data_IF_235540956860
#
_entry.id   IF_235540956860
#
_cell.length_a   1.000
_cell.length_b   1.000
_cell.length_c   1.000
_cell.angle_alpha   90.00
_cell.angle_beta   90.00
_cell.angle_gamma   90.00
#
_symmetry.space_group_name_H-M   'P 1'
#
loop_
_entity.id
_entity.type
_entity.pdbx_description
1 polymer ?
#
# COMPACT_ATOMS: atom_id res chain seq x y z
N UNK A 1 -10.64 -31.95 -32.12
CA UNK A 1 -11.28 -30.98 -31.36
C UNK A 1 -9.80 -29.95 -31.43
N UNK A 2 -10.50 -28.57 -31.62
CA UNK A 2 -9.15 -27.54 -31.52
C UNK A 2 -9.34 -26.85 -30.09
N UNK A 3 -8.57 -26.37 -29.33
CA UNK A 3 -8.49 -25.66 -28.23
C UNK A 3 -7.94 -24.85 -28.17
N UNK A 4 -7.52 -23.66 -28.99
CA UNK A 4 -6.64 -22.52 -29.03
C UNK A 4 -6.62 -21.85 -27.67
N UNK A 5 -5.54 -22.16 -26.93
CA UNK A 5 -5.36 -20.93 -25.75
C UNK A 5 -4.44 -19.55 -26.03
N UNK A 6 -5.09 -18.60 -26.53
CA UNK A 6 -4.84 -17.23 -26.91
C UNK A 6 -3.40 -16.68 -26.06
N UNK A 7 -2.63 -16.56 -27.50
CA UNK A 7 -1.27 -15.58 -26.59
C UNK A 7 -1.92 -14.11 -26.07
N UNK A 8 -1.63 -14.04 -24.90
CA UNK A 8 -1.74 -12.70 -24.30
C UNK A 8 -0.59 -12.13 -24.58
N UNK A 9 -0.13 -11.12 -25.40
CA UNK A 9 0.56 -10.21 -26.08
C UNK A 9 -0.16 -8.93 -25.62
N UNK A 10 -0.01 -8.56 -24.17
CA UNK A 10 -0.37 -7.33 -24.10
C UNK A 10 1.03 -6.60 -23.37
N UNK A 11 1.78 -5.92 -24.76
CA UNK A 11 2.49 -4.53 -24.99
C UNK A 11 1.74 -3.71 -23.75
N UNK A 12 2.21 -3.49 -23.17
CA UNK A 12 1.40 -1.91 -21.76
C UNK A 12 2.81 -1.46 -21.45
N UNK A 13 3.05 -0.53 -22.05
CA UNK A 13 4.10 1.08 -20.60
C UNK A 13 3.16 0.77 -19.72
N UNK A 14 3.84 0.66 -18.66
CA UNK A 14 3.29 0.82 -17.63
C UNK A 14 2.60 2.33 -17.71
N UNK A 15 1.54 3.06 -18.16
CA UNK A 15 1.46 4.02 -17.63
C UNK A 15 0.91 4.19 -16.37
N UNK A 16 1.32 5.45 -16.05
CA UNK A 16 1.44 5.92 -14.26
C UNK A 16 -0.08 5.89 -13.75
N UNK A 17 -0.25 4.10 -13.57
CA UNK A 17 -1.47 4.13 -12.37
C UNK A 17 -0.53 4.72 -11.39
N UNK A 18 -1.64 4.89 -11.28
CA UNK A 18 -1.02 4.71 -9.50
C UNK A 18 -0.98 3.70 -8.80
N UNK A 19 -0.06 2.93 -9.06
CA UNK A 19 0.07 1.26 -8.20
C UNK A 19 -0.50 1.40 -7.09
N UNK A 20 -1.13 0.86 -6.47
CA UNK A 20 -1.77 0.87 -4.90
C UNK A 20 -0.86 -0.37 -4.60
N UNK A 21 0.11 0.29 -3.51
CA UNK A 21 0.85 -0.69 -3.11
C UNK A 21 0.29 -1.02 -1.56
N UNK A 22 0.79 -2.19 -0.59
CA UNK A 22 0.43 -2.34 0.23
C UNK A 22 1.69 -3.05 1.13
N UNK A 23 1.96 -2.63 2.35
CA UNK A 23 2.93 -3.06 3.38
C UNK A 23 2.12 -3.42 4.75
N UNK A 24 3.30 -3.37 5.48
CA UNK A 24 2.96 -3.87 6.89
C UNK A 24 4.01 -3.45 7.75
N UNK A 25 3.63 -2.96 8.60
CA UNK A 25 4.63 -1.95 9.61
C UNK A 25 4.17 -2.22 10.92
N UNK A 26 5.41 -2.36 12.23
CA UNK A 26 5.02 -2.66 13.14
C UNK A 26 5.27 -1.19 14.01
N UNK A 27 3.73 -0.43 14.63
CA UNK A 27 3.50 0.43 15.84
C UNK A 27 3.19 -0.45 16.78
N UNK A 28 3.42 0.63 18.32
CA UNK A 28 3.06 0.77 19.05
C UNK A 28 2.33 -0.60 19.80
N UNK A 29 3.10 -1.62 19.04
CA UNK A 29 2.88 -3.01 20.01
C UNK A 29 2.00 -3.65 19.03
N UNK A 30 1.70 -3.12 17.82
CA UNK A 30 0.88 -3.68 16.87
C UNK A 30 1.64 -3.92 15.27
N UNK A 31 0.91 -4.95 14.51
CA UNK A 31 1.61 -4.98 13.32
C UNK A 31 0.23 -4.39 12.12
N UNK A 32 0.15 -3.72 11.62
CA UNK A 32 -0.61 -2.89 10.68
C UNK A 32 -0.09 -3.06 9.18
N UNK A 33 -1.36 -3.74 8.35
CA UNK A 33 -1.43 -3.55 7.03
C UNK A 33 -2.04 -2.29 6.61
N UNK A 34 -1.00 -1.59 5.70
CA UNK A 34 -1.72 -0.52 5.05
C UNK A 34 -1.76 -0.45 3.67
N UNK A 35 -2.95 -0.03 3.19
CA UNK A 35 -2.71 0.16 1.47
C UNK A 35 -2.79 1.18 1.15
N UNK A 36 -2.25 2.06 0.31
CA UNK A 36 -2.48 3.26 -0.12
C UNK A 36 -1.50 3.20 -1.65
N UNK A 37 -1.22 4.74 -2.27
CA UNK A 37 -0.47 4.84 -3.10
C UNK A 37 0.70 5.58 -3.09
N UNK A 38 1.86 5.41 -3.89
CA UNK A 38 2.70 6.25 -4.03
C UNK A 38 2.27 7.76 -4.85
N UNK A 39 2.61 8.62 -4.32
CA UNK A 39 2.21 9.64 -4.98
C UNK A 39 3.62 10.07 -5.21
N UNK A 40 3.98 10.73 -6.57
CA UNK A 40 5.26 11.11 -7.23
C UNK A 40 4.78 12.39 -7.89
N UNK A 41 4.82 13.65 -7.17
CA UNK A 41 4.83 15.06 -7.85
C UNK A 41 6.39 15.65 -8.17
N UNK A 42 6.45 16.15 -9.22
CA UNK A 42 7.24 16.73 -9.66
C UNK A 42 7.82 17.89 -8.77
N UNK A 43 9.37 17.97 -8.31
CA UNK A 43 9.54 18.65 -7.31
C UNK A 43 9.54 18.70 -5.70
N UNK A 44 8.44 17.37 -5.84
CA UNK A 44 8.40 16.41 -4.15
C UNK A 44 9.07 15.63 -3.83
N UNK A 45 9.58 15.33 -2.84
CA UNK A 45 9.99 13.50 -2.38
C UNK A 45 8.43 13.09 -2.73
N UNK A 46 8.45 11.47 -3.27
CA UNK A 46 7.87 11.06 -3.15
C UNK A 46 6.83 10.83 -2.00
N UNK A 47 5.74 10.59 -1.65
CA UNK A 47 4.75 10.65 -0.75
C UNK A 47 4.14 9.25 -0.67
N UNK A 48 3.86 8.43 0.34
CA UNK A 48 3.12 7.61 0.42
C UNK A 48 1.86 8.17 0.84
N UNK A 49 0.60 7.94 0.59
CA UNK A 49 -0.98 8.22 1.15
C UNK A 49 -2.26 6.79 1.47
N UNK A 50 -1.97 6.96 2.17
CA UNK A 50 -2.49 5.64 2.97
C UNK A 50 -4.23 6.07 2.50
N UNK A 51 -4.78 4.73 2.44
CA UNK A 51 -6.66 4.84 1.96
C UNK A 51 -7.04 3.77 2.67
N UNK A 52 -6.49 2.59 2.97
CA UNK A 52 -6.57 1.91 4.37
C UNK A 52 -5.96 1.23 5.16
N UNK A 53 -6.12 1.06 6.60
CA UNK A 53 -5.19 0.63 7.65
C UNK A 53 -5.99 -0.37 8.50
N UNK A 54 -5.46 -1.60 8.34
CA UNK A 54 -5.94 -2.59 9.17
C UNK A 54 -4.89 -3.17 10.10
N UNK A 55 -5.33 -3.42 11.18
CA UNK A 55 -4.67 -4.10 12.54
C UNK A 55 -4.45 -5.74 12.04
N UNK A 56 -3.47 -6.32 11.88
CA UNK A 56 -2.80 -7.47 11.56
C UNK A 56 -2.54 -8.52 13.11
N UNK A 57 -3.97 -9.41 13.20
CA UNK A 57 -3.74 -10.07 14.27
C UNK A 57 -2.96 -11.76 14.06
N UNK A 58 -2.50 -12.08 15.36
CA UNK A 58 -2.00 -13.51 15.48
C UNK A 58 -2.09 -14.13 14.38
N UNK A 59 -3.62 -14.56 14.14
CA UNK A 59 -3.77 -15.49 13.52
C UNK A 59 -4.04 -14.98 11.76
N UNK A 60 -3.41 -13.78 11.24
CA UNK A 60 -3.19 -13.73 10.31
C UNK A 60 -4.64 -12.87 9.77
N UNK A 61 -5.72 -12.59 10.67
CA UNK A 61 -6.74 -12.34 10.09
C UNK A 61 -6.74 -10.43 10.05
N UNK A 62 -7.36 -9.76 9.55
CA UNK A 62 -6.98 -8.24 9.47
C UNK A 62 -8.49 -8.01 10.02
N UNK A 63 -7.91 -6.70 10.69
CA UNK A 63 -9.55 -5.78 11.64
C UNK A 63 -9.93 -4.98 10.67
N UNK A 64 -11.42 -4.41 10.99
CA UNK A 64 -12.25 -3.64 10.03
C UNK A 64 -11.11 -2.64 9.73
N UNK A 65 -11.09 -1.14 8.83
CA UNK A 65 -10.74 -0.57 8.69
C UNK A 65 -10.94 0.38 9.52
N UNK A 66 -9.69 1.38 9.92
CA UNK A 66 -9.37 2.06 11.10
C UNK A 66 -9.67 3.39 10.62
N UNK A 67 -8.69 3.48 8.95
CA UNK A 67 -8.47 5.02 8.77
C UNK A 67 -9.25 6.14 9.54
N UNK A 68 -10.47 6.15 9.06
CA UNK A 68 -11.12 6.70 9.25
C UNK A 68 -11.81 7.31 10.65
N UNK A 69 -11.00 6.31 11.57
CA UNK A 69 -11.38 6.33 13.46
C UNK A 69 -9.81 6.70 13.79
N UNK A 70 -8.70 7.37 13.42
CA UNK A 70 -7.27 7.66 13.36
C UNK A 70 -7.47 9.20 13.57
N UNK A 71 -6.51 9.80 14.05
CA UNK A 71 -6.34 11.53 13.78
C UNK A 71 -5.57 11.30 12.94
N UNK A 72 -5.41 12.58 11.91
CA UNK A 72 -4.42 12.90 10.72
C UNK A 72 -3.40 12.68 10.94
N UNK A 73 -2.90 13.30 12.48
CA UNK A 73 -1.23 13.38 12.81
C UNK A 73 -0.89 11.66 13.11
N UNK A 74 -1.93 10.70 13.55
CA UNK A 74 -1.35 9.24 13.37
C UNK A 74 -1.41 8.84 12.17
N UNK A 75 -2.64 9.02 11.55
CA UNK A 75 -2.06 9.05 10.15
C UNK A 75 -0.98 9.05 9.40
N UNK A 76 -0.75 10.33 9.31
CA UNK A 76 1.14 11.09 8.66
C UNK A 76 1.95 10.26 9.11
N UNK A 77 2.13 9.44 10.19
CA UNK A 77 3.12 8.62 11.14
C UNK A 77 3.10 7.48 10.39
N UNK A 78 1.95 7.16 10.07
CA UNK A 78 2.02 5.45 9.82
C UNK A 78 2.37 5.81 8.36
N UNK A 79 1.72 6.50 7.87
CA UNK A 79 2.14 6.94 6.01
C UNK A 79 4.05 7.27 5.87
N UNK A 80 4.01 7.86 6.90
CA UNK A 80 6.06 7.92 6.75
C UNK A 80 6.46 6.79 7.07
N UNK A 81 6.12 5.72 7.82
CA UNK A 81 6.57 4.61 8.43
C UNK A 81 6.75 3.14 6.78
N UNK A 82 5.23 3.47 6.71
CA UNK A 82 4.72 2.60 5.36
C UNK A 82 5.64 3.00 4.26
N UNK A 83 6.18 4.63 4.08
CA UNK A 83 6.40 4.59 2.92
C UNK A 83 8.55 4.25 3.35
N UNK A 84 9.03 4.68 4.54
CA UNK A 84 10.11 4.18 4.66
C UNK A 84 10.42 2.50 4.33
N UNK A 85 9.33 1.82 4.96
CA UNK A 85 8.74 0.14 4.72
C UNK A 85 9.41 -0.34 3.35
N UNK A 86 8.56 0.70 2.29
CA UNK A 86 8.48 0.00 1.06
C UNK A 86 10.25 0.37 0.56
N UNK A 87 10.59 1.83 0.70
CA UNK A 87 11.76 2.39 -0.33
C UNK A 87 12.80 1.50 0.82
N UNK A 88 12.91 0.53 1.60
CA UNK A 88 13.70 -0.25 2.30
C UNK A 88 13.64 -1.76 1.91
N UNK A 89 12.18 -2.15 1.31
CA UNK A 89 12.36 -3.32 0.02
C UNK A 89 12.77 -3.50 -1.05
N UNK A 90 12.80 -2.22 -1.39
CA UNK A 90 13.12 -1.78 -3.33
C UNK A 90 14.68 -1.92 -3.37
#
# INVERSE_FOLDING_TARGET
MRSSATRHSLSRRPAARASHVRTTIWMDGRYLAVTGRISSIRGRAPAFIAESIHQLMVDGSETVDMIDNLSPALVARIERMAADSLWRAA
#
